data_IF_173378958458
#
_entry.id   IF_173378958458
#
_cell.length_a   1.000
_cell.length_b   1.000
_cell.length_c   1.000
_cell.angle_alpha   90.00
_cell.angle_beta   90.00
_cell.angle_gamma   90.00
#
_symmetry.space_group_name_H-M   'P 1'
#
loop_
_entity.id
_entity.type
_entity.pdbx_description
1 polymer ?
#
# COMPACT_ATOMS: atom_id res chain seq x y z
N UNK A 1 -0.68 -25.12 49.96
CA UNK A 1 -1.07 -24.98 48.74
C UNK A 1 -1.78 -23.40 48.66
N UNK A 2 -0.97 -22.81 47.86
CA UNK A 2 -1.75 -21.65 47.30
C UNK A 2 -2.24 -21.86 46.13
N UNK A 3 -3.81 -21.13 46.34
CA UNK A 3 -4.79 -21.03 45.69
C UNK A 3 -4.19 -20.26 44.28
N UNK A 4 -4.09 -20.90 43.57
CA UNK A 4 -3.94 -20.49 42.40
C UNK A 4 -5.52 -19.41 41.49
N UNK A 5 -5.27 -18.09 41.53
CA UNK A 5 -6.00 -16.99 41.17
C UNK A 5 -6.39 -16.72 39.84
N UNK A 6 -7.49 -16.91 39.38
CA UNK A 6 -8.48 -16.27 38.15
C UNK A 6 -7.34 -16.84 36.92
N UNK A 7 -7.67 -18.22 36.62
CA UNK A 7 -8.42 -18.37 35.27
C UNK A 7 -9.87 -18.24 34.97
N UNK A 8 -10.03 -17.08 34.29
CA UNK A 8 -11.06 -17.42 33.03
C UNK A 8 -11.08 -18.82 32.22
N UNK A 9 -11.74 -19.68 33.19
CA UNK A 9 -12.26 -21.06 32.23
C UNK A 9 -12.90 -20.67 31.37
N UNK A 10 -12.66 -20.24 30.11
CA UNK A 10 -13.47 -20.09 28.92
C UNK A 10 -14.23 -21.29 29.00
N UNK A 11 -15.53 -21.52 28.62
CA UNK A 11 -16.30 -22.69 28.20
C UNK A 11 -16.16 -23.28 26.75
N UNK A 12 -15.99 -24.01 27.16
CA UNK A 12 -15.44 -25.38 25.73
C UNK A 12 -16.17 -24.52 24.50
N UNK A 13 -17.14 -24.61 24.56
CA UNK A 13 -18.02 -23.94 23.59
C UNK A 13 -17.36 -22.47 22.92
N UNK A 14 -17.03 -21.75 23.50
CA UNK A 14 -16.39 -20.35 23.60
C UNK A 14 -14.94 -20.60 22.43
N UNK A 15 -14.70 -21.74 22.97
CA UNK A 15 -13.32 -22.10 22.54
C UNK A 15 -13.69 -23.05 21.13
N UNK A 16 -14.44 -23.42 20.76
CA UNK A 16 -14.61 -24.21 19.66
C UNK A 16 -15.31 -23.39 18.91
N UNK A 17 -16.33 -22.56 19.32
CA UNK A 17 -16.82 -20.91 17.91
C UNK A 17 -15.48 -20.55 17.69
N UNK A 18 -14.63 -19.86 18.41
CA UNK A 18 -13.46 -19.26 18.34
C UNK A 18 -12.47 -19.69 17.09
N UNK A 19 -12.31 -21.60 17.48
CA UNK A 19 -11.41 -22.19 16.50
C UNK A 19 -12.51 -22.27 14.97
N UNK A 20 -13.68 -22.10 14.74
CA UNK A 20 -14.20 -21.59 13.78
C UNK A 20 -14.21 -20.44 12.80
N UNK A 21 -13.63 -19.69 12.95
CA UNK A 21 -13.41 -18.04 12.75
C UNK A 21 -12.65 -18.35 12.19
N UNK A 22 -12.31 -16.76 11.59
CA UNK A 22 -10.86 -16.36 11.19
C UNK A 22 -10.75 -14.78 11.79
N UNK A 23 -9.65 -14.14 11.67
CA UNK A 23 -8.10 -13.39 12.52
C UNK A 23 -9.19 -12.15 11.48
N UNK A 24 -9.43 -11.27 12.10
CA UNK A 24 -10.08 -9.83 11.01
C UNK A 24 -8.98 -8.96 11.73
N UNK A 25 -7.93 -8.86 12.36
CA UNK A 25 -6.25 -8.33 11.82
C UNK A 25 -5.81 -8.66 10.71
N UNK A 26 -5.66 -8.20 9.62
CA UNK A 26 -5.14 -8.99 8.64
C UNK A 26 -3.67 -8.76 8.28
N UNK A 27 -2.50 -7.99 9.33
CA UNK A 27 -1.46 -8.24 9.42
C UNK A 27 -0.74 -7.82 10.88
N UNK A 28 -1.01 -9.06 11.53
CA UNK A 28 -0.11 -9.28 12.94
C UNK A 28 1.33 -9.81 12.62
N UNK A 29 1.14 -10.33 11.79
CA UNK A 29 3.01 -10.74 11.20
C UNK A 29 3.38 -9.62 10.19
N UNK A 30 4.40 -8.88 10.92
CA UNK A 30 4.73 -7.42 10.93
C UNK A 30 6.35 -7.80 9.53
N UNK A 31 6.32 -9.47 9.34
CA UNK A 31 7.50 -9.37 7.71
C UNK A 31 6.96 -8.27 6.69
N UNK A 32 5.45 -8.06 6.41
CA UNK A 32 5.14 -7.45 5.51
C UNK A 32 5.07 -6.04 5.97
N UNK A 33 5.87 -5.14 5.29
CA UNK A 33 6.29 -3.18 5.04
C UNK A 33 6.63 -3.18 3.48
N UNK A 34 5.71 -3.23 2.61
CA UNK A 34 5.76 -2.68 1.44
C UNK A 34 5.65 -1.78 1.13
N UNK A 35 6.13 -0.51 1.98
CA UNK A 35 6.53 0.19 1.47
C UNK A 35 8.17 1.05 2.87
N UNK A 36 8.44 0.13 3.48
CA UNK A 36 9.91 0.32 3.61
C UNK A 36 10.47 0.82 3.04
N UNK A 37 10.49 1.67 1.83
CA UNK A 37 11.85 2.20 1.67
C UNK A 37 12.43 3.22 1.84
N UNK A 38 13.54 3.84 1.86
CA UNK A 38 13.74 5.66 2.32
C UNK A 38 14.27 6.32 1.11
N UNK A 39 13.45 5.77 -0.41
CA UNK A 39 13.97 6.37 -1.09
C UNK A 39 12.76 7.36 -1.48
N UNK A 40 12.87 8.74 -1.88
CA UNK A 40 11.97 9.30 -2.55
C UNK A 40 11.33 9.07 -3.34
N UNK A 41 10.07 8.46 -3.92
CA UNK A 41 9.12 9.36 -3.01
C UNK A 41 8.27 9.05 -2.54
N UNK A 42 7.94 8.25 -2.29
CA UNK A 42 6.93 7.12 -1.14
C UNK A 42 7.26 6.57 0.50
N UNK A 43 7.00 7.08 0.98
CA UNK A 43 7.29 6.62 2.47
C UNK A 43 6.41 6.78 3.17
N UNK A 44 6.27 5.46 3.84
CA UNK A 44 5.54 5.19 5.05
C UNK A 44 5.74 4.05 5.71
N UNK A 45 6.67 4.07 6.88
CA UNK A 45 7.44 3.68 7.69
C UNK A 45 6.79 2.23 8.57
N UNK A 46 5.54 2.32 8.27
CA UNK A 46 4.41 1.35 8.95
C UNK A 46 4.05 -0.22 8.14
N UNK A 47 3.96 -1.12 8.85
CA UNK A 47 3.65 -2.05 7.73
C UNK A 47 2.18 -1.71 7.69
N UNK A 48 1.74 -2.75 6.66
CA UNK A 48 0.89 -3.23 5.59
C UNK A 48 -0.53 -2.78 6.16
N UNK A 49 -1.50 -2.28 6.12
CA UNK A 49 -2.98 -2.01 7.04
C UNK A 49 -2.70 -1.51 7.79
N UNK A 50 -1.87 -0.99 8.55
CA UNK A 50 -1.78 0.20 9.90
C UNK A 50 -1.83 1.25 9.97
N UNK A 51 -2.46 2.23 10.31
CA UNK A 51 -1.98 3.69 9.91
C UNK A 51 -1.35 3.95 11.06
N UNK A 52 -0.41 4.62 11.30
CA UNK A 52 0.35 5.46 12.01
C UNK A 52 0.60 7.05 12.37
N UNK A 53 0.37 7.43 12.88
CA UNK A 53 0.91 8.65 13.29
C UNK A 53 1.52 9.38 14.62
N UNK A 54 2.32 10.38 14.58
CA UNK A 54 3.04 10.78 15.85
C UNK A 54 3.47 11.94 15.20
N UNK A 55 2.35 13.30 15.60
CA UNK A 55 3.23 14.56 15.01
C UNK A 55 4.57 15.03 15.54
N UNK A 56 4.61 14.59 16.65
CA UNK A 56 5.98 14.86 17.49
C UNK A 56 7.25 14.45 17.46
N UNK A 57 8.21 15.36 17.32
CA UNK A 57 9.52 15.08 16.99
C UNK A 57 10.16 13.91 17.21
N UNK A 58 11.09 13.30 16.61
CA UNK A 58 11.97 12.46 16.70
C UNK A 58 11.40 11.02 17.13
N UNK A 59 10.09 10.97 16.68
CA UNK A 59 9.06 9.65 16.35
C UNK A 59 9.61 8.70 15.43
N UNK A 60 9.46 7.18 15.54
CA UNK A 60 10.19 6.36 14.45
C UNK A 60 8.99 5.13 14.44
N UNK A 61 8.86 4.63 13.42
CA UNK A 61 8.11 3.19 13.27
C UNK A 61 9.42 2.21 12.50
N UNK A 62 9.57 1.25 13.34
CA UNK A 62 10.21 0.35 11.85
C UNK A 62 10.01 -0.87 12.05
N UNK A 63 10.67 -2.13 11.24
CA UNK A 63 10.28 -3.43 11.47
C UNK A 63 11.36 -3.89 12.68
N UNK A 64 11.33 -4.77 13.62
CA UNK A 64 11.97 -5.31 14.70
C UNK A 64 11.88 -6.81 14.97
N UNK A 65 12.62 -7.62 14.67
CA UNK A 65 12.77 -9.51 14.99
C UNK A 65 11.29 -9.70 14.67
N UNK A 66 10.45 -9.84 13.36
CA UNK A 66 9.59 -10.14 12.96
C UNK A 66 8.20 -8.97 13.93
N UNK A 67 8.11 -8.41 14.17
CA UNK A 67 7.61 -7.17 14.98
C UNK A 67 7.67 -5.86 14.74
N UNK A 68 6.79 -5.05 15.21
CA UNK A 68 6.72 -3.82 14.83
C UNK A 68 7.38 -2.97 16.19
N UNK A 69 8.56 -2.18 15.58
CA UNK A 69 8.92 -0.90 16.53
C UNK A 69 8.52 0.24 16.22
N UNK A 70 8.00 0.87 17.63
CA UNK A 70 7.67 2.28 18.00
C UNK A 70 8.28 3.39 18.63
N UNK A 71 8.70 4.21 18.57
CA UNK A 71 9.22 4.99 19.18
C UNK A 71 8.38 6.70 19.52
N UNK A 72 7.95 6.48 20.58
CA UNK A 72 6.97 7.80 20.71
C UNK A 72 8.06 8.89 20.71
N UNK A 73 7.11 9.90 19.48
CA UNK A 73 8.18 11.78 19.89
C UNK A 73 8.91 11.68 21.29
N UNK A 74 9.71 13.13 21.53
CA UNK A 74 10.45 13.16 22.58
C UNK A 74 9.12 14.08 23.37
N UNK A 75 8.01 14.87 22.54
CA UNK A 75 7.07 15.71 23.06
C UNK A 75 5.95 15.05 23.70
N UNK A 76 6.26 16.04 24.99
CA UNK A 76 4.49 15.71 26.04
C UNK A 76 3.41 15.62 25.49
N UNK A 77 3.39 16.66 24.19
CA UNK A 77 1.88 16.85 23.76
C UNK A 77 1.91 15.78 22.31
N UNK A 78 2.21 15.56 21.98
CA UNK A 78 2.16 14.19 20.83
C UNK A 78 1.89 13.38 21.11
N UNK A 79 0.51 12.75 20.65
CA UNK A 79 -0.03 11.69 21.22
C UNK A 79 0.00 10.56 19.95
N UNK A 80 0.78 9.57 20.42
CA UNK A 80 1.59 8.51 19.42
C UNK A 80 -0.21 7.48 18.86
N UNK A 81 -0.46 7.21 17.90
CA UNK A 81 -1.39 6.39 17.31
C UNK A 81 -0.87 5.13 16.15
N UNK A 82 -1.23 4.25 17.22
CA UNK A 82 -1.01 2.69 15.64
C UNK A 82 -2.40 2.11 16.04
N UNK A 83 -2.55 2.13 14.33
CA UNK A 83 -4.44 1.88 14.40
C UNK A 83 -4.43 0.82 12.91
N UNK A 84 -5.58 -0.45 13.47
CA UNK A 84 -5.92 -0.77 12.29
C UNK A 84 -7.44 -0.57 12.02
N UNK A 85 -8.32 -0.67 10.88
CA UNK A 85 -9.34 -1.06 10.79
C UNK A 85 -9.46 -2.61 10.57
N UNK A 86 -10.22 -3.18 11.42
CA UNK A 86 -10.48 -4.58 11.44
C UNK A 86 -11.62 -5.00 10.59
N UNK A 87 -12.69 -4.21 9.97
CA UNK A 87 -13.91 -4.68 9.21
C UNK A 87 -13.57 -4.28 7.75
N UNK A 88 -12.41 -4.44 7.14
CA UNK A 88 -12.55 -3.61 5.88
C UNK A 88 -12.47 -5.03 5.04
N UNK A 89 -13.51 -5.99 4.80
CA UNK A 89 -13.95 -6.86 4.07
C UNK A 89 -15.58 -7.14 3.79
N UNK A 90 -15.75 -7.29 2.46
CA UNK A 90 -17.18 -7.36 2.08
C UNK A 90 -18.11 -7.66 3.29
N UNK A 91 -19.52 -7.46 2.92
CA UNK A 91 -20.70 -7.53 3.87
C UNK A 91 -19.96 -7.67 5.43
N UNK A 92 -18.98 -7.08 6.30
CA UNK A 92 -18.65 -7.23 7.61
C UNK A 92 -19.63 -6.86 8.49
N UNK A 93 -20.95 -5.58 7.85
CA UNK A 93 -21.95 -5.49 9.43
C UNK A 93 -22.64 -7.11 9.37
N UNK A 94 -22.95 -7.75 8.36
CA UNK A 94 -23.98 -8.88 8.23
C UNK A 94 -22.82 -9.66 9.37
N UNK A 95 -21.56 -9.79 9.33
CA UNK A 95 -20.70 -10.37 9.92
C UNK A 95 -20.13 -9.99 11.52
N UNK A 96 -20.40 -8.86 11.51
CA UNK A 96 -19.86 -8.28 12.71
C UNK A 96 -20.78 -7.48 13.78
N UNK A 97 -21.94 -6.63 13.19
CA UNK A 97 -22.65 -6.61 14.08
C UNK A 97 -23.87 -6.83 14.96
N UNK A 98 -23.89 -6.34 16.21
CA UNK A 98 -24.30 -7.48 17.53
C UNK A 98 -23.85 -8.81 17.47
N UNK A 99 -22.40 -9.06 17.57
CA UNK A 99 -21.55 -9.81 17.49
C UNK A 99 -20.22 -9.50 18.62
N UNK A 100 -19.74 -10.47 19.40
CA UNK A 100 -18.62 -10.13 19.89
C UNK A 100 -17.67 -10.65 19.45
N UNK A 101 -16.61 -9.28 19.36
CA UNK A 101 -15.28 -9.30 19.29
C UNK A 101 -14.02 -9.47 20.49
N UNK A 102 -13.58 -10.24 20.22
CA UNK A 102 -12.14 -10.52 21.39
C UNK A 102 -10.96 -10.09 20.34
N UNK A 103 -10.04 -9.19 20.78
CA UNK A 103 -8.89 -9.14 20.61
C UNK A 103 -7.50 -9.61 21.60
N UNK A 104 -6.40 -9.56 21.58
CA UNK A 104 -5.45 -9.62 22.05
C UNK A 104 -3.89 -9.36 21.90
N UNK A 105 -3.88 -8.51 22.24
CA UNK A 105 -2.13 -7.77 21.81
C UNK A 105 -0.86 -8.25 22.70
N UNK A 106 0.33 -8.26 22.19
CA UNK A 106 1.49 -8.85 23.01
C UNK A 106 2.62 -8.35 22.39
N UNK A 107 2.97 -7.39 23.53
CA UNK A 107 3.90 -6.08 23.11
C UNK A 107 4.98 -6.20 24.18
N UNK A 108 6.29 -5.75 23.98
CA UNK A 108 7.10 -5.54 24.66
C UNK A 108 7.34 -4.29 25.50
N UNK A 109 7.12 -3.40 26.07
CA UNK A 109 7.36 -1.97 26.11
C UNK A 109 8.42 -1.56 27.02
N UNK A 110 8.98 -0.48 26.81
CA UNK A 110 9.97 0.31 27.19
C UNK A 110 9.16 1.66 27.97
N UNK A 111 10.08 2.59 28.94
CA UNK A 111 10.11 3.67 29.13
C UNK A 111 9.43 3.85 30.06
N UNK A 112 8.43 5.69 30.16
CA UNK A 112 7.71 5.60 31.87
C UNK A 112 6.57 6.31 30.98
N UNK A 113 5.36 5.83 31.59
CA UNK A 113 4.15 6.76 31.29
C UNK A 113 2.99 5.52 31.07
N UNK A 114 2.01 5.97 30.19
CA UNK A 114 1.05 5.40 29.60
C UNK A 114 0.85 5.27 28.09
N UNK A 115 0.24 3.89 28.32
CA UNK A 115 -0.22 3.34 27.04
C UNK A 115 -1.69 2.89 27.28
N UNK A 116 -2.48 3.00 25.75
CA UNK A 116 -3.93 2.75 26.12
C UNK A 116 -3.62 1.84 24.99
N UNK A 117 -4.40 0.64 24.81
CA UNK A 117 -5.00 0.10 24.31
C UNK A 117 -6.59 -0.13 23.71
N UNK A 118 -7.02 0.03 22.54
CA UNK A 118 -8.60 0.07 22.29
C UNK A 118 -9.22 -0.63 21.25
N UNK A 119 -10.31 -1.35 21.64
CA UNK A 119 -11.39 -1.95 20.17
C UNK A 119 -12.34 -0.87 20.64
N UNK A 120 -12.34 -0.70 19.40
CA UNK A 120 -14.29 0.23 19.38
C UNK A 120 -14.62 -0.02 17.83
N UNK A 121 -16.05 0.42 17.59
CA UNK A 121 -16.36 0.20 16.59
C UNK A 121 -16.96 1.87 15.83
N UNK A 122 -16.36 2.73 17.09
CA UNK A 122 -16.93 4.30 16.93
C UNK A 122 -18.06 4.60 17.29
N UNK A 123 -18.93 4.04 17.74
CA UNK A 123 -20.19 4.13 19.15
C UNK A 123 -20.10 3.80 20.33
N UNK A 124 -19.56 2.86 20.37
CA UNK A 124 -18.72 2.03 21.83
C UNK A 124 -17.49 1.65 21.80
N UNK A 125 -16.90 1.76 23.14
CA UNK A 125 -15.22 0.96 22.78
C UNK A 125 -15.09 0.91 24.39
N UNK A 126 -14.20 -0.41 24.41
CA UNK A 126 -12.99 -0.91 25.54
C UNK A 126 -11.79 -0.53 25.47
N UNK A 127 -11.29 0.59 26.18
CA UNK A 127 -10.01 1.01 26.44
C UNK A 127 -9.21 0.98 27.53
N UNK A 128 -8.20 -0.20 27.92
CA UNK A 128 -7.30 -0.89 28.39
C UNK A 128 -6.38 0.26 28.66
N UNK A 129 -5.57 1.16 30.09
CA UNK A 129 -4.51 1.84 30.34
C UNK A 129 -4.17 0.80 30.95
N UNK A 130 -2.50 1.11 30.55
CA UNK A 130 -1.34 0.50 31.46
C UNK A 130 -0.40 1.27 32.09
N UNK A 131 -0.47 1.35 33.20
CA UNK A 131 1.12 2.33 33.31
C UNK A 131 2.74 1.45 33.10
N UNK A 132 3.54 2.20 32.69
CA UNK A 132 4.50 1.95 32.05
C UNK A 132 5.88 2.22 33.32
N UNK A 133 6.67 1.38 33.60
CA UNK A 133 7.25 1.66 34.46
C UNK A 133 8.78 1.09 33.83
N UNK A 134 9.71 1.28 33.59
CA UNK A 134 11.12 0.45 33.34
C UNK A 134 10.45 -0.37 31.72
N UNK A 135 11.00 -1.77 31.72
CA UNK A 135 10.51 -2.44 30.80
C UNK A 135 9.75 -4.01 31.17
N UNK A 136 8.27 -3.73 30.42
CA UNK A 136 7.57 -4.77 30.63
C UNK A 136 7.13 -5.46 29.64
N UNK A 137 6.81 -6.44 29.50
CA UNK A 137 6.01 -7.18 28.86
C UNK A 137 4.25 -7.49 28.78
N UNK A 138 3.92 -6.98 28.00
CA UNK A 138 1.78 -6.67 28.30
C UNK A 138 1.29 -8.08 27.36
N UNK A 139 0.67 -8.65 27.43
CA UNK A 139 -0.46 -9.86 27.28
C UNK A 139 -1.98 -8.92 27.37
N UNK A 140 -2.48 -7.93 26.30
CA UNK A 140 -3.55 -7.28 27.12
C UNK A 140 -4.79 -8.17 25.82
N UNK A 141 -5.87 -7.84 26.66
CA UNK A 141 -7.25 -8.74 26.73
C UNK A 141 -8.24 -8.07 26.63
N UNK A 142 -8.93 -7.71 25.27
CA UNK A 142 -10.08 -6.63 24.99
C UNK A 142 -11.59 -7.58 24.65
N UNK A 143 -12.57 -7.14 25.01
CA UNK A 143 -13.73 -7.67 24.24
C UNK A 143 -14.57 -6.90 23.89
N UNK A 144 -15.79 -6.73 22.68
CA UNK A 144 -16.66 -5.59 22.44
C UNK A 144 -17.83 -6.32 21.84
N UNK A 145 -18.71 -6.02 22.29
CA UNK A 145 -20.18 -6.86 21.75
C UNK A 145 -19.91 -5.26 20.43
N UNK A 146 -20.16 -5.11 18.99
CA UNK A 146 -20.21 -4.66 18.44
C UNK A 146 -21.77 -3.98 17.79
N UNK A 147 -21.90 -2.54 17.94
CA UNK A 147 -23.07 -2.09 18.11
C UNK A 147 -23.92 -2.58 16.62
N UNK A 148 -25.12 -2.39 16.75
CA UNK A 148 -25.99 -2.74 15.15
C UNK A 148 -25.83 -1.53 14.20
N UNK A 149 -25.25 -0.22 14.73
CA UNK A 149 -25.34 0.84 13.64
C UNK A 149 -23.76 1.06 13.57
N UNK A 150 -23.36 0.48 14.26
CA UNK A 150 -21.79 0.33 13.69
C UNK A 150 -21.19 1.17 12.35
N UNK A 151 -20.08 1.74 12.72
CA UNK A 151 -19.77 2.72 11.34
C UNK A 151 -18.28 1.90 10.66
N UNK A 152 -17.60 1.28 11.47
CA UNK A 152 -16.15 1.19 11.48
C UNK A 152 -16.27 0.00 12.81
N UNK A 153 -15.28 -0.76 12.61
CA UNK A 153 -14.38 -1.91 13.65
C UNK A 153 -12.82 -1.65 13.42
N UNK A 154 -12.27 -1.20 14.69
CA UNK A 154 -10.54 -0.72 15.00
C UNK A 154 -10.01 -1.44 15.98
N UNK A 155 -8.88 -1.23 15.82
CA UNK A 155 -7.75 -1.98 17.26
C UNK A 155 -6.94 -0.33 17.33
N UNK A 156 -6.72 -0.01 18.43
CA UNK A 156 -5.40 1.18 18.17
C UNK A 156 -5.09 0.83 19.58
N UNK A 157 -3.83 1.49 19.29
CA UNK A 157 -2.27 1.36 20.40
C UNK A 157 -2.45 2.89 20.64
N UNK A 158 -2.64 3.97 21.38
CA UNK A 158 -1.96 4.90 21.93
C UNK A 158 -1.12 5.31 22.84
N UNK A 159 -0.33 6.42 22.88
CA UNK A 159 0.84 6.48 23.88
C UNK A 159 1.18 8.30 23.68
N UNK A 160 0.92 9.02 24.88
CA UNK A 160 1.29 10.43 24.69
C UNK A 160 2.43 11.07 25.57
N UNK A 161 2.95 9.43 26.23
CA UNK A 161 4.45 9.41 27.23
C UNK A 161 5.60 9.69 26.12
N UNK A 162 6.34 10.82 26.34
CA UNK A 162 7.52 10.50 25.29
C UNK A 162 8.61 9.87 25.21
N UNK A 163 9.34 9.73 24.77
CA UNK A 163 10.50 8.66 24.29
C UNK A 163 10.31 7.66 24.75
N UNK A 164 8.45 6.46 24.67
CA UNK A 164 8.34 5.56 25.05
C UNK A 164 9.13 4.28 23.51
N UNK A 165 9.27 2.98 23.89
CA UNK A 165 9.93 2.46 22.91
C UNK A 165 8.37 1.08 23.03
N UNK A 166 7.66 0.69 21.88
CA UNK A 166 6.68 -0.22 22.02
C UNK A 166 7.32 -0.86 20.76
N UNK A 167 7.40 -2.27 20.98
CA UNK A 167 7.92 -3.36 20.30
C UNK A 167 6.58 -4.38 20.47
N UNK A 168 5.78 -3.76 18.84
CA UNK A 168 4.59 -4.80 19.10
C UNK A 168 4.87 -6.01 18.69
N UNK A 169 4.52 -7.63 19.08
CA UNK A 169 4.76 -8.58 18.53
C UNK A 169 3.52 -9.61 17.90
N UNK A 170 2.23 -9.16 18.90
CA UNK A 170 1.19 -9.51 17.58
C UNK A 170 0.21 -8.89 18.06
N UNK A 171 -0.84 -8.39 17.21
CA UNK A 171 -2.53 -7.78 17.85
C UNK A 171 -3.40 -8.83 16.88
N UNK A 172 -4.18 -10.04 17.42
CA UNK A 172 -5.31 -10.63 16.56
C UNK A 172 -6.35 -10.14 17.41
N UNK A 173 -7.50 -10.88 16.78
CA UNK A 173 -8.27 -10.21 16.94
C UNK A 173 -9.64 -11.27 16.29
N UNK A 174 -10.87 -11.88 16.73
CA UNK A 174 -11.64 -13.01 15.89
C UNK A 174 -13.00 -12.70 16.63
N UNK A 175 -14.30 -12.94 15.76
CA UNK A 175 -15.19 -13.18 16.41
C UNK A 175 -15.26 -13.97 17.71
N UNK A 176 -16.33 -13.84 18.88
CA UNK A 176 -16.44 -14.31 19.71
C UNK A 176 -15.53 -14.09 21.32
N UNK A 177 -15.83 -14.60 22.28
CA UNK A 177 -15.09 -14.15 23.50
C UNK A 177 -13.94 -14.83 23.48
N UNK A 178 -13.47 -15.41 22.56
CA UNK A 178 -11.73 -15.71 23.07
C UNK A 178 -10.87 -15.49 21.76
N UNK A 179 -9.87 -14.95 21.89
CA UNK A 179 -9.12 -14.75 20.45
C UNK A 179 -8.12 -15.72 20.42
N UNK A 180 -8.02 -16.22 19.10
CA UNK A 180 -7.01 -17.36 18.77
C UNK A 180 -5.51 -16.65 17.80
N UNK A 181 -4.66 -16.28 18.11
CA UNK A 181 -3.77 -16.05 16.95
C UNK A 181 -3.11 -17.40 16.12
N UNK A 182 -3.98 -18.51 15.76
CA UNK A 182 -3.70 -19.40 15.07
C UNK A 182 -4.77 -19.34 13.75
N UNK A 183 -5.62 -18.25 13.82
CA UNK A 183 -6.57 -18.60 12.78
C UNK A 183 -6.32 -17.65 11.60
N UNK A 184 -6.63 -17.86 10.29
CA UNK A 184 -6.24 -17.59 9.33
C UNK A 184 -7.13 -16.26 8.86
N UNK A 185 -6.21 -15.50 8.49
CA UNK A 185 -6.72 -14.11 8.31
C UNK A 185 -8.27 -14.37 7.35
N UNK A 186 -9.30 -13.31 7.75
CA UNK A 186 -10.08 -13.13 6.67
C UNK A 186 -9.54 -12.57 5.25
N UNK A 187 -9.12 -11.46 5.10
CA UNK A 187 -8.39 -10.88 4.26
C UNK A 187 -6.83 -11.63 4.52
N UNK A 188 -6.43 -12.43 3.48
CA UNK A 188 -5.66 -12.97 2.60
C UNK A 188 -4.41 -12.34 1.95
N UNK A 189 -3.60 -13.07 1.53
CA UNK A 189 -2.64 -12.10 0.15
C UNK A 189 -1.84 -11.01 0.23
N UNK A 190 -1.02 -10.83 -0.85
CA UNK A 190 -0.69 -9.50 -0.90
C UNK A 190 -1.61 -8.42 -1.49
N UNK A 191 -1.99 -6.90 -0.54
CA UNK A 191 -2.62 -6.30 -1.07
C UNK A 191 -1.90 -5.18 -1.73
N UNK A 192 -2.73 -4.97 -2.92
CA UNK A 192 -1.89 -3.74 -3.88
C UNK A 192 -1.88 -4.88 -5.16
N UNK A 193 -2.01 -6.05 -5.00
CA UNK A 193 -1.49 -7.30 -5.96
C UNK A 193 -2.57 -6.86 -7.28
N UNK A 194 -2.09 -6.94 -8.44
CA UNK A 194 -2.71 -6.67 -9.37
C UNK A 194 -3.58 -7.72 -10.64
N UNK A 195 -4.66 -8.29 -10.57
CA UNK A 195 -5.20 -8.91 -11.62
C UNK A 195 -5.70 -9.16 -12.78
N UNK A 196 -5.97 -9.95 -13.80
CA UNK A 196 -6.73 -10.00 -14.64
C UNK A 196 -7.56 -10.60 -14.97
N UNK A 197 -9.19 -10.50 -15.78
CA UNK A 197 -9.90 -11.21 -16.10
C UNK A 197 -10.28 -11.16 -17.35
N UNK A 198 -10.56 -12.67 -17.74
CA UNK A 198 -10.91 -12.54 -19.34
C UNK A 198 -12.37 -13.09 -19.56
N UNK A 199 -13.17 -12.82 -18.30
CA UNK A 199 -14.24 -13.54 -18.86
C UNK A 199 -15.48 -12.74 -17.53
N UNK A 200 -15.34 -11.53 -17.43
CA UNK A 200 -16.13 -10.98 -16.79
C UNK A 200 -15.73 -9.16 -16.65
N UNK A 201 -16.78 -8.39 -17.01
CA UNK A 201 -16.59 -6.95 -16.79
C UNK A 201 -16.85 -6.27 -15.41
N UNK A 202 -17.01 -6.88 -14.77
CA UNK A 202 -17.47 -6.97 -13.04
C UNK A 202 -16.46 -7.30 -11.84
N UNK A 203 -16.12 -6.09 -11.74
CA UNK A 203 -14.70 -6.62 -10.59
C UNK A 203 -15.65 -7.85 -9.55
N UNK A 204 -14.85 -8.47 -8.79
CA UNK A 204 -15.52 -9.06 -7.59
C UNK A 204 -16.20 -8.23 -6.47
N UNK A 205 -16.49 -8.54 -5.38
CA UNK A 205 -16.72 -7.52 -4.28
C UNK A 205 -15.57 -7.14 -3.37
N UNK A 206 -14.53 -7.91 -3.29
CA UNK A 206 -13.71 -7.95 -2.88
C UNK A 206 -12.59 -6.99 -3.72
N UNK A 207 -12.27 -7.04 -4.68
CA UNK A 207 -11.80 -6.39 -5.54
C UNK A 207 -11.95 -4.81 -6.24
N UNK A 208 -11.34 -3.96 -6.51
CA UNK A 208 -11.09 -2.99 -6.87
C UNK A 208 -11.05 -2.69 -8.40
N UNK A 209 -12.41 -2.05 -9.46
CA UNK A 209 -11.95 -1.95 -10.36
C UNK A 209 -10.99 -1.02 -10.88
N UNK A 210 -9.55 -1.78 -11.99
CA UNK A 210 -8.59 -0.78 -12.07
C UNK A 210 -9.04 -0.42 -14.09
N UNK A 211 -9.95 -0.61 -14.40
CA UNK A 211 -10.62 0.10 -15.72
C UNK A 211 -11.62 0.78 -15.42
N UNK A 212 -10.86 1.96 -14.78
CA UNK A 212 -12.02 3.18 -14.64
C UNK A 212 -11.34 4.61 -14.82
N UNK A 213 -11.89 5.28 -14.65
CA UNK A 213 -11.43 6.65 -14.17
C UNK A 213 -10.72 6.65 -12.95
N UNK A 214 -9.67 7.17 -12.54
CA UNK A 214 -9.54 7.48 -11.14
C UNK A 214 -10.20 7.25 -10.29
N UNK A 215 -10.53 6.27 -9.11
CA UNK A 215 -10.88 6.68 -8.34
C UNK A 215 -10.69 6.81 -7.24
N UNK A 216 -10.77 7.61 -5.80
CA UNK A 216 -10.12 7.85 -4.71
C UNK A 216 -11.05 6.59 -3.58
N UNK A 217 -9.77 6.28 -3.48
CA UNK A 217 -9.80 5.41 -1.88
C UNK A 217 -10.45 5.71 -0.62
N UNK A 218 -11.59 5.17 0.51
CA UNK A 218 -12.33 5.96 0.94
C UNK A 218 -11.47 5.14 2.51
N UNK A 219 -12.48 5.76 3.88
CA UNK A 219 -12.22 5.65 4.94
C UNK A 219 -12.08 4.00 5.67
N UNK A 220 -12.98 3.31 4.37
CA UNK A 220 -13.05 2.05 4.67
C UNK A 220 -12.18 0.56 4.12
N UNK A 221 -11.02 1.57 3.24
CA UNK A 221 -9.84 0.81 2.33
C UNK A 221 -8.31 1.29 3.22
N UNK A 222 -8.15 1.68 4.19
CA UNK A 222 -6.91 2.26 4.70
C UNK A 222 -5.88 1.31 4.67
N UNK A 223 -6.26 -0.01 4.37
CA UNK A 223 -4.80 -1.09 4.33
C UNK A 223 -4.83 -0.46 2.85
N UNK A 224 -5.24 -0.25 1.30
CA UNK A 224 -4.79 -0.09 0.60
C UNK A 224 -4.56 0.85 0.34
N UNK A 225 -4.71 1.94 0.86
CA UNK A 225 -4.19 2.91 1.34
C UNK A 225 -2.71 3.37 1.28
N UNK A 226 -3.01 2.16 2.77
CA UNK A 226 -1.75 2.42 3.07
C UNK A 226 -0.39 1.97 2.21
N UNK A 227 -0.76 0.85 1.50
CA UNK A 227 0.07 0.58 0.22
C UNK A 227 0.04 1.38 -0.72
N UNK A 228 -0.70 1.68 -1.62
CA UNK A 228 -0.83 2.47 -2.80
C UNK A 228 0.15 3.84 -2.23
N UNK A 229 -0.40 4.63 -1.08
CA UNK A 229 0.51 5.68 -0.35
C UNK A 229 0.40 7.26 -1.56
N UNK A 230 -0.25 7.12 -2.29
CA UNK A 230 -0.63 8.50 -2.99
C UNK A 230 0.03 8.26 -4.74
N UNK A 231 0.13 7.12 -4.16
CA UNK A 231 1.60 7.03 -5.54
C UNK A 231 0.85 7.24 -7.04
N UNK A 232 -0.09 6.88 -7.43
CA UNK A 232 -1.33 7.33 -8.17
C UNK A 232 -2.21 8.61 -8.39
N UNK A 233 -1.20 9.37 -7.20
CA UNK A 233 -2.54 10.27 -6.55
C UNK A 233 -2.94 10.53 -5.66
N UNK A 234 -3.93 11.77 -5.27
CA UNK A 234 -4.83 11.74 -3.82
C UNK A 234 -5.92 12.79 -4.15
N UNK A 235 -7.09 12.46 -3.08
CA UNK A 235 -7.76 13.21 -3.63
C UNK A 235 -7.92 13.40 -2.14
N UNK A 236 -7.40 14.70 -1.19
CA UNK A 236 -7.63 14.79 -0.23
C UNK A 236 -6.53 13.72 0.78
N UNK A 237 -6.99 12.65 1.93
CA UNK A 237 -6.12 11.73 2.58
C UNK A 237 -6.06 10.90 1.96
N UNK A 238 -6.78 10.12 0.93
CA UNK A 238 -7.16 9.04 0.25
C UNK A 238 -6.31 8.88 -1.07
N UNK A 239 -5.84 8.00 -0.92
CA UNK A 239 -5.30 7.53 -2.48
C UNK A 239 -6.02 7.36 -3.75
N UNK A 240 -5.32 7.67 -5.22
CA UNK A 240 -6.45 7.43 -6.44
C UNK A 240 -5.72 5.91 -6.40
N UNK A 241 -6.75 5.04 -7.12
CA UNK A 241 -6.34 4.37 -7.86
C UNK A 241 -6.38 4.27 -9.00
N UNK A 242 -5.00 3.83 -10.06
CA UNK A 242 -4.73 3.51 -10.97
C UNK A 242 -5.57 3.82 -12.20
N UNK A 243 -5.41 4.66 -13.28
CA UNK A 243 -6.50 3.80 -14.48
C UNK A 243 -5.29 2.80 -15.43
N UNK A 244 -5.90 1.66 -15.66
CA UNK A 244 -4.78 0.78 -16.51
C UNK A 244 -5.76 0.47 -17.86
N UNK A 245 -6.45 1.36 -18.53
CA UNK A 245 -7.33 1.28 -19.33
C UNK A 245 -6.02 1.80 -20.95
N UNK A 246 -5.88 0.56 -21.86
CA UNK A 246 -4.98 1.21 -22.96
C UNK A 246 -3.46 0.67 -22.48
N UNK A 247 -3.32 1.00 -21.38
CA UNK A 247 -1.59 0.84 -20.96
C UNK A 247 -0.95 -0.56 -21.05
N UNK A 248 0.03 -0.76 -21.50
CA UNK A 248 0.61 -2.06 -21.79
C UNK A 248 1.39 -1.95 -20.50
N UNK A 249 1.78 -3.65 -19.87
CA UNK A 249 2.26 -3.81 -19.11
C UNK A 249 3.70 -3.81 -19.09
N UNK A 250 4.89 -3.02 -18.83
CA UNK A 250 6.29 -3.18 -19.01
C UNK A 250 6.83 -3.56 -17.60
N UNK A 251 8.04 -4.73 -17.85
CA UNK A 251 8.60 -5.10 -16.50
C UNK A 251 9.55 -4.05 -15.71
N UNK A 252 9.39 -3.52 -15.03
CA UNK A 252 10.60 -2.50 -14.01
C UNK A 252 11.52 -3.16 -14.42
N UNK A 253 12.80 -1.92 -14.61
CA UNK A 253 13.90 -1.92 -15.39
C UNK A 253 14.71 -2.49 -14.50
N UNK A 254 14.44 -1.76 -13.20
CA UNK A 254 15.46 -1.70 -11.80
C UNK A 254 17.10 -1.89 -12.41
N UNK A 255 17.30 -1.12 -12.50
CA UNK A 255 18.85 -0.57 -13.23
C UNK A 255 19.31 -1.39 -14.25
N UNK A 256 18.67 -2.15 -14.48
CA UNK A 256 19.26 -3.18 -15.68
C UNK A 256 19.64 -2.36 -17.20
N UNK A 257 19.46 -1.37 -17.30
CA UNK A 257 19.81 -0.23 -18.52
C UNK A 257 18.80 -1.35 -19.90
N UNK A 258 18.13 -1.71 -19.65
CA UNK A 258 17.30 -2.34 -21.29
C UNK A 258 16.43 -1.62 -21.45
N UNK A 259 15.44 -0.95 -20.57
CA UNK A 259 14.58 0.35 -20.40
C UNK A 259 15.31 1.61 -20.75
N UNK A 260 15.68 2.20 -22.21
CA UNK A 260 16.92 3.17 -21.97
C UNK A 260 16.34 4.67 -21.45
N UNK A 261 15.02 4.90 -21.58
CA UNK A 261 14.35 6.18 -20.94
C UNK A 261 13.86 5.76 -19.39
N UNK A 262 14.21 4.47 -18.67
CA UNK A 262 13.75 4.01 -17.72
C UNK A 262 13.55 5.41 -16.55
N UNK A 263 14.58 6.04 -16.70
CA UNK A 263 14.87 7.48 -15.68
C UNK A 263 14.10 8.38 -15.96
N UNK A 264 13.61 8.65 -16.59
CA UNK A 264 12.49 9.93 -17.26
C UNK A 264 11.24 9.57 -17.58
N UNK A 265 10.70 8.66 -17.37
CA UNK A 265 9.22 7.84 -16.82
C UNK A 265 8.93 8.79 -15.69
N UNK A 266 7.50 9.20 -15.69
CA UNK A 266 6.74 10.23 -14.64
C UNK A 266 5.62 9.02 -14.05
N UNK A 267 5.82 9.28 -12.75
CA UNK A 267 4.52 8.97 -11.74
C UNK A 267 3.35 9.20 -12.56
N UNK A 268 2.20 8.39 -12.72
CA UNK A 268 0.99 8.51 -13.25
C UNK A 268 0.58 9.99 -12.61
N UNK A 269 -0.04 10.26 -10.91
CA UNK A 269 -0.57 10.57 -10.40
C UNK A 269 0.47 11.81 -9.32
N UNK A 270 1.96 11.94 -9.58
CA UNK A 270 2.65 13.26 -9.33
C UNK A 270 3.97 12.94 -10.15
N UNK A 271 3.90 14.05 -11.25
CA UNK A 271 4.71 13.72 -12.04
C UNK A 271 6.63 14.64 -11.47
N UNK A 272 6.16 14.82 -10.69
CA UNK A 272 7.83 15.12 -9.56
C UNK A 272 8.20 14.04 -9.46
N UNK A 273 7.83 12.67 -9.54
CA UNK A 273 8.44 11.38 -9.11
C UNK A 273 8.67 11.12 -10.57
N UNK A 274 10.09 11.27 -11.09
CA UNK A 274 10.68 10.63 -12.51
C UNK A 274 11.45 9.75 -11.66
N UNK A 275 11.41 8.73 -12.36
CA UNK A 275 12.82 7.68 -12.63
C UNK A 275 12.53 6.13 -12.71
N UNK A 276 12.98 5.42 -12.86
CA UNK A 276 13.02 3.63 -12.57
C UNK A 276 12.47 3.52 -11.79
N UNK A 277 11.20 3.76 -11.18
CA UNK A 277 10.12 3.19 -10.35
C UNK A 277 8.91 2.37 -10.77
N UNK A 278 8.56 1.57 -9.75
CA UNK A 278 7.59 1.10 -10.58
C UNK A 278 5.98 1.67 -10.48
N UNK A 279 5.38 1.53 -11.28
CA UNK A 279 4.14 2.21 -11.43
C UNK A 279 4.23 4.03 -12.38
N UNK A 280 5.40 4.23 -12.65
CA UNK A 280 6.31 5.15 -13.50
C UNK A 280 5.18 4.68 -15.06
N UNK A 281 5.00 5.59 -15.92
CA UNK A 281 4.25 5.62 -17.00
C UNK A 281 5.38 6.11 -18.34
N UNK A 282 5.37 5.48 -19.61
CA UNK A 282 5.48 6.46 -20.11
C UNK A 282 4.83 6.48 -21.42
N UNK A 283 4.61 8.03 -22.43
CA UNK A 283 3.86 7.42 -23.99
C UNK A 283 4.21 6.92 -25.01
N UNK A 284 3.50 6.29 -25.94
CA UNK A 284 4.05 6.25 -27.11
C UNK A 284 4.72 6.53 -27.62
N UNK A 285 6.03 6.05 -28.48
CA UNK A 285 7.03 6.97 -29.40
C UNK A 285 7.32 5.77 -30.23
N UNK A 286 7.93 6.40 -31.24
CA UNK A 286 8.31 5.53 -32.39
C UNK A 286 10.10 5.45 -31.97
N UNK A 287 11.35 4.54 -32.43
CA UNK A 287 11.88 4.23 -32.21
C UNK A 287 12.93 5.51 -33.58
N UNK A 288 13.61 6.32 -33.10
CA UNK A 288 14.48 7.23 -34.63
C UNK A 288 15.38 6.53 -35.33
N UNK A 289 14.39 6.97 -36.39
CA UNK A 289 15.77 5.60 -37.88
C UNK A 289 15.58 6.63 -38.88
N UNK A 290 16.23 6.36 -39.96
CA UNK A 290 16.26 6.85 -41.29
C UNK A 290 16.30 5.81 -42.36
N UNK A 291 15.48 6.29 -43.26
CA UNK A 291 15.65 5.43 -44.33
C UNK A 291 16.33 6.07 -45.53
N UNK A 292 16.81 5.07 -45.80
CA UNK A 292 17.81 5.16 -47.60
C UNK A 292 16.53 5.39 -48.83
N UNK A 293 16.64 6.79 -49.20
CA UNK A 293 16.29 7.12 -50.32
C UNK A 293 16.57 6.98 -51.40
N UNK A 294 16.11 6.10 -52.78
CA UNK A 294 16.97 5.76 -54.02
C UNK A 294 17.30 6.89 -55.17
N UNK A 295 17.42 8.31 -54.71
CA UNK A 295 17.47 9.73 -55.34
C UNK A 295 17.86 10.57 -54.57
N UNK A 296 18.49 11.43 -55.00
CA UNK A 296 18.62 12.69 -54.03
C UNK A 296 18.95 13.95 -54.70
N UNK A 297 18.14 15.02 -53.87
CA UNK A 297 18.32 16.04 -54.71
C UNK A 297 19.34 17.32 -55.13
N UNK A 298 18.94 17.53 -56.12
CA UNK A 298 20.56 18.11 -56.88
C UNK A 298 19.91 19.62 -57.54
N UNK A 299 20.85 20.53 -56.85
CA UNK A 299 20.57 22.12 -57.52
C UNK A 299 20.87 21.94 -58.72
N UNK A 300 19.69 22.44 -59.51
CA UNK A 300 20.03 22.57 -60.88
C UNK A 300 20.62 23.94 -61.74
N UNK A 301 21.91 23.84 -62.00
CA UNK A 301 22.76 24.47 -62.63
C UNK A 301 22.10 25.31 -63.71
N UNK A 302 21.36 26.58 -63.34
CA UNK A 302 20.38 26.98 -64.11
C UNK A 302 19.06 26.88 -64.52
N UNK A 303 17.83 27.19 -63.25
CA UNK A 303 16.81 27.56 -63.65
C UNK A 303 16.22 28.98 -64.23
N UNK A 304 15.25 28.57 -65.43
CA UNK A 304 14.85 30.25 -66.03
C UNK A 304 14.49 30.78 -64.83
N UNK A 305 14.45 31.99 -64.87
CA UNK A 305 13.79 33.48 -64.15
C UNK A 305 12.84 33.09 -64.00
N UNK A 306 12.33 32.46 -62.42
CA UNK A 306 10.87 32.58 -61.66
C UNK A 306 10.64 31.06 -61.26
N UNK A 307 10.87 30.29 -60.94
CA UNK A 307 11.05 28.53 -60.78
C UNK A 307 11.69 28.40 -59.91
N UNK A 308 11.61 28.03 -58.59
CA UNK A 308 12.62 27.37 -57.98
C UNK A 308 12.82 25.94 -58.47
N UNK A 309 13.71 25.27 -59.11
CA UNK A 309 13.36 24.15 -60.03
C UNK A 309 14.49 23.40 -59.34
N UNK A 310 14.10 22.35 -58.98
CA UNK A 310 15.02 21.18 -57.65
C UNK A 310 15.13 20.06 -58.52
N UNK A 311 16.05 19.67 -59.42
CA UNK A 311 16.76 18.32 -60.18
C UNK A 311 16.52 16.99 -58.78
N UNK A 312 16.66 16.00 -59.55
CA UNK A 312 16.19 14.68 -58.58
C UNK A 312 17.66 14.38 -59.80
N UNK A 313 18.34 13.86 -59.10
CA UNK A 313 19.35 12.73 -59.11
C UNK A 313 18.86 10.92 -58.88
N UNK A 314 18.57 10.07 -59.67
CA UNK A 314 18.07 8.77 -59.66
C UNK A 314 19.23 7.98 -59.85
N UNK A 315 20.21 8.24 -59.60
CA UNK A 315 21.53 7.30 -59.23
C UNK A 315 22.28 7.47 -58.51
N UNK A 316 22.08 8.43 -57.48
CA UNK A 316 22.54 8.92 -56.03
C UNK A 316 21.22 8.40 -54.75
N UNK A 317 21.68 8.08 -54.26
CA UNK A 317 20.67 7.72 -52.86
C UNK A 317 20.97 8.67 -51.80
N UNK A 318 19.78 9.30 -51.02
CA UNK A 318 20.56 10.49 -49.94
C UNK A 318 19.31 9.49 -48.69
N UNK A 319 20.05 10.06 -47.49
CA UNK A 319 19.07 9.57 -46.19
C UNK A 319 17.95 10.90 -46.44
N UNK A 320 16.61 10.25 -45.51
CA UNK A 320 15.91 11.01 -44.76
C UNK A 320 16.42 11.40 -43.42
N UNK A 321 16.23 12.94 -43.69
CA UNK A 321 16.42 13.99 -42.01
C UNK A 321 15.92 13.28 -40.91
N UNK A 322 16.41 13.02 -39.85
CA UNK A 322 15.55 12.87 -38.86
C UNK A 322 15.60 14.08 -38.42
N UNK A 323 14.23 14.29 -37.74
CA UNK A 323 13.16 15.49 -37.54
C UNK A 323 12.62 15.35 -36.00
N UNK A 324 13.73 15.28 -35.17
CA UNK A 324 13.34 15.28 -33.62
C UNK A 324 12.24 14.70 -32.92
N UNK A 325 11.46 14.12 -33.65
CA UNK A 325 10.02 13.75 -33.20
C UNK A 325 10.63 11.51 -32.59
N UNK A 326 11.66 11.36 -33.01
CA UNK A 326 11.77 10.18 -32.22
C UNK A 326 12.57 9.66 -31.14
N UNK A 327 12.99 8.67 -30.54
CA UNK A 327 13.22 7.91 -29.31
C UNK A 327 14.55 6.98 -29.31
N UNK A 328 15.04 6.65 -28.23
CA UNK A 328 15.52 5.28 -28.15
C UNK A 328 14.97 4.14 -28.47
N UNK A 329 13.82 3.85 -28.56
CA UNK A 329 13.10 2.63 -28.89
C UNK A 329 11.29 3.35 -29.51
N UNK A 330 10.68 1.92 -29.86
CA UNK A 330 9.55 1.90 -30.30
C UNK A 330 8.64 1.22 -29.19
N UNK A 331 7.72 2.15 -28.75
CA UNK A 331 7.10 1.63 -27.57
C UNK A 331 5.62 1.93 -27.54
N UNK A 332 4.26 1.49 -26.99
CA UNK A 332 3.23 1.96 -26.82
C UNK A 332 3.03 2.53 -25.43
N UNK A 333 1.82 2.96 -24.93
CA UNK A 333 1.63 3.76 -24.28
C UNK A 333 2.00 2.66 -22.96
N UNK A 334 2.87 3.09 -21.80
CA UNK A 334 2.87 1.60 -21.15
C UNK A 334 3.06 2.74 -19.40
N UNK A 335 3.18 1.31 -18.50
CA UNK A 335 3.51 1.43 -16.83
C UNK A 335 4.29 0.41 -16.47
N UNK A 336 5.23 0.70 -15.48
CA UNK A 336 6.44 0.05 -15.20
C UNK A 336 5.69 -0.87 -14.05
N UNK A 337 6.00 -2.06 -14.36
CA UNK A 337 5.67 -2.90 -13.40
C UNK A 337 6.40 -3.87 -12.82
N UNK A 338 6.12 -3.99 -11.39
CA UNK A 338 7.27 -5.64 -10.45
C UNK A 338 6.35 -6.61 -11.03
N UNK A 339 7.48 -7.23 -11.79
CA UNK A 339 6.94 -8.57 -12.28
C UNK A 339 7.18 -9.70 -11.03
N UNK A 340 6.06 -10.33 -10.56
CA UNK A 340 6.72 -11.27 -8.91
C UNK A 340 6.30 -12.93 -9.53
N UNK A 341 6.38 -13.99 -9.03
CA UNK A 341 6.38 -15.07 -9.12
C UNK A 341 6.13 -15.54 -7.84
N UNK A 342 5.48 -16.16 -6.95
CA UNK A 342 5.09 -16.59 -5.71
C UNK A 342 5.66 -18.29 -5.71
N UNK A 343 6.59 -17.93 -4.75
CA UNK A 343 7.28 -19.59 -4.25
C UNK A 343 7.44 -19.76 -3.22
N UNK A 344 6.27 -19.23 -2.31
CA UNK A 344 5.53 -20.13 -0.92
C UNK A 344 4.59 -19.34 -0.62
#
# INVERSE_FOLDING_TARGET
MAALDNQHTYDIDSLLFAMQQKNLVYNYDFRYFSNQTNTQPIKYNHPDGWIYSDPGNGSQISSENNGCRIVTSTEENATMSFRQNIHEFPRWKETLCSEHISCVAQLNVKGTGELHFCLSDAITYIQRTYTIQNSQELNISTELEIAMDAKTVFVELSCSSPSVVISVKKIFANKGYIALASLPCIVAGVIGERKQYVATEQAPAEELPLCTIPIALNSDQTRLNSVINYRFGKQGEFSLLPDFRGYFSRAWDNSAGRDKNAKQRKMSGDSNNIGDLVGTTEPDIFKEHQHTITFKPVNMLNPEKGSPAYGVNLAASTQTQITTEGDLETRPINIAELFTIKWA
#
